data_IF_308680678824
#
_entry.id   IF_308680678824
#
_cell.length_a   1.000
_cell.length_b   1.000
_cell.length_c   1.000
_cell.angle_alpha   90.00
_cell.angle_beta   90.00
_cell.angle_gamma   90.00
#
_symmetry.space_group_name_H-M   'P 1'
#
loop_
_entity.id
_entity.type
_entity.pdbx_description
1 polymer ?
#
# COMPACT_ATOMS: atom_id res chain seq x y z
N UNK A 1 8.65 -11.62 -3.59
CA UNK A 1 8.73 -12.12 -3.17
C UNK A 1 8.15 -12.29 -3.04
N UNK A 2 7.67 -12.77 -3.02
CA UNK A 2 7.97 -12.81 -2.88
C UNK A 2 7.26 -13.72 -2.17
N UNK A 3 6.96 -14.18 -1.86
CA UNK A 3 6.47 -14.99 -1.76
C UNK A 3 5.82 -15.70 -1.64
N UNK A 4 5.66 -15.87 -2.24
CA UNK A 4 5.46 -16.60 -1.66
C UNK A 4 4.73 -16.92 -1.40
N UNK A 5 5.27 -17.44 -0.79
CA UNK A 5 4.94 -18.02 -0.86
C UNK A 5 4.54 -18.36 -0.01
N UNK A 6 4.55 -18.76 0.07
CA UNK A 6 4.57 -18.51 0.63
C UNK A 6 3.70 -19.64 0.85
N UNK A 7 3.99 -19.45 0.69
CA UNK A 7 3.00 -20.20 0.74
C UNK A 7 2.75 -20.28 1.14
N UNK A 8 3.09 -21.18 0.65
CA UNK A 8 2.02 -21.51 0.48
C UNK A 8 2.43 -22.03 0.88
N UNK A 9 2.67 -22.68 1.25
CA UNK A 9 2.69 -22.98 0.98
C UNK A 9 2.62 -23.40 1.91
N UNK A 10 2.55 -23.44 2.38
CA UNK A 10 1.97 -23.77 2.89
C UNK A 10 1.53 -24.06 3.46
N UNK A 11 1.41 -24.61 3.33
CA UNK A 11 0.72 -25.15 3.80
C UNK A 11 0.45 -26.09 3.90
N UNK A 12 0.59 -26.39 4.16
CA UNK A 12 -0.32 -26.94 3.74
C UNK A 12 -1.17 -27.36 4.67
N UNK A 13 -1.63 -27.44 4.90
CA UNK A 13 -2.92 -27.84 5.58
C UNK A 13 -2.98 -28.07 6.47
N UNK A 14 -2.30 -29.18 7.06
CA UNK A 14 -2.53 -29.87 7.82
C UNK A 14 -2.57 -29.40 8.77
N UNK A 15 -1.93 -28.97 8.70
CA UNK A 15 -1.81 -28.24 9.66
C UNK A 15 -2.14 -27.62 9.83
N UNK A 16 -2.57 -27.41 9.35
CA UNK A 16 -2.96 -26.39 9.89
C UNK A 16 -3.90 -26.12 10.16
N UNK A 17 -3.86 -26.73 10.35
CA UNK A 17 -5.50 -26.81 11.04
C UNK A 17 -5.36 -26.14 11.71
N UNK A 18 -4.91 -26.79 11.62
CA UNK A 18 -5.35 -26.40 12.14
C UNK A 18 -5.32 -25.76 12.75
N UNK A 19 -5.21 -25.56 12.87
CA UNK A 19 -5.06 -24.27 12.92
C UNK A 19 -5.60 -23.63 12.92
N UNK A 20 -5.67 -23.88 13.25
CA UNK A 20 -6.26 -22.85 13.15
C UNK A 20 -6.16 -21.75 12.52
N UNK A 21 -5.10 -21.52 11.35
CA UNK A 21 -4.62 -20.91 10.59
C UNK A 21 -5.72 -19.91 9.90
N UNK A 22 -6.60 -19.69 9.90
CA UNK A 22 -7.37 -18.46 9.43
C UNK A 22 -7.58 -17.54 10.24
N UNK A 23 -6.69 -17.65 11.52
CA UNK A 23 -6.35 -16.92 12.28
C UNK A 23 -5.38 -15.26 11.72
N UNK A 24 -4.17 -16.24 10.97
CA UNK A 24 -3.03 -15.83 10.76
C UNK A 24 -3.55 -15.10 9.44
N UNK A 25 -4.38 -15.33 8.50
CA UNK A 25 -5.24 -14.97 6.98
C UNK A 25 -5.42 -13.52 7.79
N UNK A 26 -6.12 -13.69 8.48
CA UNK A 26 -7.00 -12.24 9.05
C UNK A 26 -5.67 -11.26 9.17
N UNK A 27 -4.56 -11.32 9.86
CA UNK A 27 -3.91 -10.50 10.53
C UNK A 27 -2.82 -10.05 9.25
N UNK A 28 -3.05 -10.96 8.28
CA UNK A 28 -2.58 -10.27 7.26
C UNK A 28 -2.48 -9.13 6.46
N UNK A 29 -4.14 -8.83 6.89
CA UNK A 29 -4.52 -7.21 5.99
C UNK A 29 -5.24 -6.78 7.09
N UNK A 30 -5.21 -5.69 7.33
CA UNK A 30 -5.55 -4.93 8.53
C UNK A 30 -5.86 -3.29 7.58
N UNK A 31 -7.05 -2.18 8.47
CA UNK A 31 -7.16 -1.11 7.78
C UNK A 31 -5.73 -0.32 8.32
N UNK A 32 -5.36 0.15 7.86
CA UNK A 32 -4.50 1.45 8.02
C UNK A 32 -4.35 2.59 7.00
N UNK A 33 -3.53 3.36 7.01
CA UNK A 33 -3.81 4.74 6.12
C UNK A 33 -2.64 4.55 5.35
N UNK A 34 -3.00 5.01 3.75
CA UNK A 34 -1.85 6.03 3.22
C UNK A 34 -1.92 7.18 2.53
N UNK A 35 -1.42 7.61 2.01
CA UNK A 35 -1.21 8.71 1.70
C UNK A 35 -1.26 8.83 0.33
N UNK A 36 -2.41 9.34 -0.87
CA UNK A 36 -2.58 9.59 -1.56
C UNK A 36 -1.77 10.84 -2.78
N UNK A 37 -1.28 10.45 -3.67
CA UNK A 37 -0.47 11.65 -3.87
C UNK A 37 -0.37 12.10 -5.38
N UNK A 38 -1.10 11.25 -6.10
CA UNK A 38 -1.87 11.12 -7.42
C UNK A 38 -2.98 10.69 -7.63
N UNK A 39 -3.31 11.43 -8.67
CA UNK A 39 -4.53 10.58 -9.19
C UNK A 39 -4.92 11.03 -10.95
N UNK A 40 -5.05 9.97 -11.77
CA UNK A 40 -5.05 10.03 -13.28
C UNK A 40 -6.10 9.29 -14.05
N UNK A 41 -6.89 9.55 -14.67
CA UNK A 41 -7.28 8.62 -16.08
C UNK A 41 -6.19 7.68 -16.67
N UNK A 42 -5.26 8.53 -16.88
CA UNK A 42 -4.20 8.11 -17.85
C UNK A 42 -3.35 7.00 -17.29
N UNK A 43 -3.07 5.66 -17.94
CA UNK A 43 -2.63 5.01 -17.42
C UNK A 43 -1.36 5.17 -17.90
N UNK A 44 -1.00 5.60 -18.97
CA UNK A 44 0.44 6.08 -19.00
C UNK A 44 1.24 7.24 -18.11
N UNK A 45 0.40 8.10 -17.67
CA UNK A 45 1.01 9.15 -16.73
C UNK A 45 1.07 8.73 -15.23
N UNK A 46 0.05 7.45 -15.51
CA UNK A 46 0.25 6.94 -14.01
C UNK A 46 1.39 5.81 -13.48
N UNK A 47 1.94 5.17 -14.78
CA UNK A 47 3.04 4.32 -14.80
C UNK A 47 4.49 5.29 -14.52
N UNK A 48 4.49 6.10 -14.96
CA UNK A 48 5.35 7.51 -15.30
C UNK A 48 5.84 7.74 -13.84
N UNK A 49 4.47 8.66 -13.18
CA UNK A 49 4.56 9.11 -11.83
C UNK A 49 4.89 7.89 -11.23
N UNK A 50 3.85 7.05 -11.10
CA UNK A 50 4.40 5.85 -10.24
C UNK A 50 6.15 5.12 -10.12
N UNK A 51 6.73 5.15 -11.42
CA UNK A 51 8.17 5.00 -11.82
C UNK A 51 9.12 5.99 -10.79
N UNK A 52 8.63 7.60 -11.56
CA UNK A 52 9.83 8.53 -10.95
C UNK A 52 9.25 8.35 -9.06
N UNK A 53 8.07 8.19 -8.70
CA UNK A 53 7.30 8.02 -7.34
C UNK A 53 8.46 7.02 -6.82
N UNK A 54 8.42 5.87 -7.00
CA UNK A 54 9.11 4.71 -6.39
C UNK A 54 10.74 4.75 -6.50
N UNK A 55 11.35 5.77 -7.09
CA UNK A 55 12.56 5.78 -7.37
C UNK A 55 12.86 6.79 -6.52
N UNK A 56 12.31 8.02 -6.36
CA UNK A 56 12.34 9.26 -5.85
C UNK A 56 12.27 8.95 -4.06
N UNK A 57 10.64 7.94 -3.96
CA UNK A 57 10.62 7.60 -1.97
C UNK A 57 11.29 6.75 -1.44
N UNK A 58 11.36 6.28 -0.11
CA UNK A 58 12.16 5.42 0.63
C UNK A 58 10.85 4.49 1.05
N UNK A 59 9.69 5.17 1.50
CA UNK A 59 8.54 4.74 1.52
C UNK A 59 7.87 3.62 0.65
N UNK A 60 6.84 3.07 0.75
CA UNK A 60 6.82 2.04 -0.22
C UNK A 60 5.85 3.00 -0.84
N UNK A 61 5.68 2.38 -2.66
CA UNK A 61 4.53 2.78 -3.43
C UNK A 61 3.81 2.04 -4.22
N UNK A 62 2.40 2.82 -3.70
CA UNK A 62 1.69 1.88 -4.29
C UNK A 62 0.45 2.22 -5.69
N UNK A 63 0.67 1.64 -6.64
CA UNK A 63 -0.39 1.85 -8.01
C UNK A 63 -1.60 1.01 -7.59
N UNK A 64 -2.61 2.02 -7.73
CA UNK A 64 -4.01 0.78 -7.11
C UNK A 64 -5.10 1.50 -8.79
N UNK A 65 -5.78 1.01 -9.57
CA UNK A 65 -6.59 1.54 -10.27
C UNK A 65 -8.03 0.93 -9.71
N UNK A 66 -8.70 2.17 -9.45
CA UNK A 66 -9.94 2.02 -8.39
C UNK A 66 -11.18 3.34 -9.97
N UNK A 67 -11.46 2.07 -11.20
CA UNK A 67 -12.14 2.96 -12.01
C UNK A 67 -13.39 4.25 -11.93
N UNK A 68 -12.87 5.16 -12.98
CA UNK A 68 -11.94 5.21 -14.14
C UNK A 68 -10.77 5.67 -13.71
N UNK A 69 -10.11 5.98 -12.10
CA UNK A 69 -9.10 6.56 -11.71
C UNK A 69 -7.71 5.85 -11.84
N UNK A 70 -6.40 5.75 -12.06
CA UNK A 70 -5.58 5.05 -11.22
C UNK A 70 -4.50 6.44 -9.95
N UNK A 71 -4.69 5.67 -9.01
CA UNK A 71 -4.33 6.13 -8.14
C UNK A 71 -2.90 5.97 -7.16
N UNK A 72 -2.05 6.74 -6.90
CA UNK A 72 -1.06 6.94 -6.34
C UNK A 72 -0.15 6.79 -4.87
N UNK A 73 -0.40 5.63 -4.21
CA UNK A 73 -0.78 6.14 -2.98
C UNK A 73 1.03 5.64 -2.19
N UNK A 74 0.62 5.89 -0.95
CA UNK A 74 1.98 5.84 -0.17
C UNK A 74 2.22 5.73 1.23
N UNK A 75 2.80 4.75 1.48
CA UNK A 75 3.35 4.19 2.65
C UNK A 75 2.39 3.04 3.31
N UNK A 76 2.74 2.48 4.59
CA UNK A 76 1.63 1.83 5.07
C UNK A 76 1.42 1.78 6.53
N UNK A 77 0.68 3.06 7.00
CA UNK A 77 0.66 3.70 8.41
C UNK A 77 -0.37 2.57 9.27
N UNK A 78 -0.32 1.94 10.26
CA UNK A 78 -1.13 1.79 11.16
C UNK A 78 -1.91 3.04 11.91
N UNK A 79 -1.13 3.64 12.40
CA UNK A 79 -2.27 5.10 12.90
C UNK A 79 -2.02 6.15 12.00
N UNK A 80 -3.29 6.89 12.20
CA UNK A 80 -3.35 8.26 11.67
C UNK A 80 -2.09 9.40 12.03
N UNK A 81 -1.71 9.19 12.87
CA UNK A 81 -0.43 10.27 13.20
C UNK A 81 0.45 9.86 12.67
N UNK A 82 0.57 8.51 11.92
CA UNK A 82 2.20 8.14 11.14
C UNK A 82 1.72 8.84 10.12
N UNK A 83 0.34 8.75 9.21
CA UNK A 83 0.08 8.99 7.95
C UNK A 83 0.03 10.66 8.14
N UNK A 84 0.10 11.67 9.01
CA UNK A 84 -0.07 12.95 9.14
C UNK A 84 1.78 13.41 8.99
N UNK A 85 2.20 12.54 9.95
CA UNK A 85 3.89 12.92 9.34
C UNK A 85 4.52 12.37 8.31
N UNK A 86 3.99 11.43 7.35
CA UNK A 86 3.87 10.94 5.94
C UNK A 86 3.62 12.30 5.40
N UNK A 87 2.76 12.44 5.25
CA UNK A 87 2.06 14.21 4.81
C UNK A 87 2.68 14.88 4.69
N UNK A 88 3.34 15.20 5.49
CA UNK A 88 4.04 16.42 5.75
C UNK A 88 5.15 16.16 4.64
N UNK A 89 6.25 14.97 5.58
CA UNK A 89 7.43 14.82 4.83
C UNK A 89 7.56 14.83 2.94
N UNK A 90 5.84 14.45 2.53
CA UNK A 90 5.68 14.61 1.08
C UNK A 90 5.73 15.92 0.75
N UNK A 91 4.72 16.70 1.33
CA UNK A 91 5.00 17.79 1.00
C UNK A 91 6.20 19.20 1.07
N UNK A 92 6.85 18.25 1.97
CA UNK A 92 8.28 18.74 1.70
C UNK A 92 8.87 18.11 0.85
N UNK A 93 8.86 17.41 0.28
CA UNK A 93 9.86 16.71 -0.77
C UNK A 93 9.17 17.57 -2.08
N UNK A 94 7.73 17.70 -2.40
CA UNK A 94 7.13 18.29 -3.27
C UNK A 94 6.10 17.83 -3.83
N UNK A 95 5.80 17.01 -3.19
CA UNK A 95 4.31 16.52 -3.61
C UNK A 95 2.98 17.64 -3.20
N UNK A 96 2.67 18.68 -3.93
CA UNK A 96 1.93 19.70 -3.28
C UNK A 96 0.39 19.02 -2.92
N UNK A 97 -0.30 18.13 -3.67
CA UNK A 97 -1.63 17.27 -3.47
C UNK A 97 -1.33 16.09 -2.80
N UNK A 98 -1.95 16.41 -1.91
CA UNK A 98 -1.37 14.70 -0.73
C UNK A 98 -2.85 15.11 0.11
N UNK A 99 -3.13 13.93 0.30
CA UNK A 99 -4.20 13.38 1.08
C UNK A 99 -4.13 11.85 2.15
N UNK A 100 -4.55 11.91 2.88
CA UNK A 100 -4.36 10.65 3.97
C UNK A 100 -6.46 10.02 3.81
N UNK A 101 -5.74 8.40 2.66
CA UNK A 101 -6.92 7.78 2.88
C UNK A 101 -6.90 6.68 3.64
N UNK A 102 -7.81 6.21 4.20
CA UNK A 102 -8.14 5.05 5.25
C UNK A 102 -8.43 4.00 3.87
N UNK A 103 -7.51 2.80 4.15
CA UNK A 103 -7.38 1.91 3.70
C UNK A 103 -6.75 0.76 3.88
N UNK A 104 -7.69 -0.73 3.36
CA UNK A 104 -6.54 -1.87 3.94
C UNK A 104 -5.27 -1.66 3.71
N UNK A 105 -3.93 -2.19 4.54
CA UNK A 105 -3.02 -2.46 4.19
C UNK A 105 -2.24 -3.43 4.52
N UNK A 106 -1.14 -4.42 3.97
CA UNK A 106 -0.23 -5.64 4.17
C UNK A 106 0.58 -5.26 4.79
#
# INVERSE_FOLDING_TARGET
MKWPLVINQVFSPEYWGLVDSTKTVSRESEDGFRVQIFETQSANEAQSFFRESSTALNDSVYLTFDAPFYKIRVGNCIARYDAIVLQKELKNTGYKTTWIVRTRIE
#
